data_IF_200097031947
#
_entry.id   IF_200097031947
#
_cell.length_a   1.000
_cell.length_b   1.000
_cell.length_c   1.000
_cell.angle_alpha   90.00
_cell.angle_beta   90.00
_cell.angle_gamma   90.00
#
_symmetry.space_group_name_H-M   'P 1'
#
loop_
_entity.id
_entity.type
_entity.pdbx_description
1 polymer ?
#
# COMPACT_ATOMS: atom_id res chain seq x y z
N UNK A 1 7.58 -23.56 -9.59
CA UNK A 1 7.23 -22.47 -10.70
C UNK A 1 8.27 -20.93 -10.88
N UNK A 2 8.04 -20.61 -9.24
CA UNK A 2 8.98 -19.35 -8.85
C UNK A 2 10.32 -19.82 -9.15
N UNK A 3 11.11 -20.17 -8.81
CA UNK A 3 12.85 -20.91 -9.18
C UNK A 3 12.76 -20.47 -10.35
N UNK A 4 11.89 -21.43 -11.64
CA UNK A 4 12.03 -21.33 -12.71
C UNK A 4 11.84 -20.09 -13.18
N UNK A 5 11.13 -19.08 -12.98
CA UNK A 5 10.79 -17.69 -13.21
C UNK A 5 12.48 -17.32 -13.51
N UNK A 6 12.93 -16.67 -12.12
CA UNK A 6 14.04 -16.44 -11.58
C UNK A 6 14.81 -16.75 -12.68
N UNK A 7 15.31 -18.59 -12.85
CA UNK A 7 16.56 -18.82 -13.40
C UNK A 7 16.36 -18.40 -14.65
N UNK A 8 15.25 -18.97 -15.26
CA UNK A 8 15.01 -17.88 -16.70
C UNK A 8 15.33 -16.44 -17.01
N UNK A 9 14.97 -15.74 -16.17
CA UNK A 9 15.30 -14.50 -15.90
C UNK A 9 16.98 -14.11 -15.92
N UNK A 10 17.86 -14.39 -14.89
CA UNK A 10 19.08 -14.92 -14.79
C UNK A 10 19.99 -15.22 -16.32
N UNK A 11 19.42 -16.05 -16.59
CA UNK A 11 19.88 -16.82 -18.09
C UNK A 11 19.66 -15.59 -19.30
N UNK A 12 18.75 -15.20 -19.23
CA UNK A 12 18.40 -14.17 -20.31
C UNK A 12 19.27 -12.36 -19.66
N UNK A 13 19.59 -11.80 -19.07
CA UNK A 13 19.93 -10.95 -18.42
C UNK A 13 21.59 -11.09 -18.64
N UNK A 14 21.61 -12.51 -18.08
CA UNK A 14 23.65 -13.03 -18.57
C UNK A 14 23.58 -12.61 -20.15
N UNK A 15 23.01 -12.93 -20.76
CA UNK A 15 23.06 -12.66 -22.06
C UNK A 15 23.02 -11.77 -22.72
N UNK A 16 22.41 -10.74 -22.00
CA UNK A 16 22.49 -8.83 -22.68
C UNK A 16 21.03 -8.90 -23.32
N UNK A 17 20.10 -9.83 -22.86
CA UNK A 17 18.17 -9.40 -23.00
C UNK A 17 18.03 -8.60 -21.47
N UNK A 18 17.08 -6.95 -21.67
CA UNK A 18 16.66 -6.92 -21.26
C UNK A 18 14.75 -7.49 -21.08
N UNK A 19 14.42 -7.66 -20.16
CA UNK A 19 12.79 -8.29 -20.12
C UNK A 19 12.12 -7.31 -18.92
N UNK A 20 10.69 -7.78 -19.88
CA UNK A 20 9.46 -7.13 -19.49
C UNK A 20 9.25 -8.40 -18.66
N UNK A 21 8.99 -8.62 -17.66
CA UNK A 21 7.96 -9.89 -17.23
C UNK A 21 6.21 -9.59 -16.89
N UNK A 22 5.15 -10.13 -16.80
CA UNK A 22 4.42 -9.84 -16.47
C UNK A 22 3.75 -11.48 -16.23
N UNK A 23 3.25 -11.01 -14.87
CA UNK A 23 2.29 -12.36 -14.38
C UNK A 23 0.82 -12.94 -15.52
N UNK A 24 0.33 -14.61 -15.74
CA UNK A 24 -0.60 -13.95 -16.33
C UNK A 24 -2.14 -13.53 -16.19
N UNK A 25 -1.92 -13.08 -15.22
CA UNK A 25 -3.33 -12.19 -14.36
C UNK A 25 -3.16 -10.24 -15.01
N UNK A 26 -2.38 -10.47 -15.78
CA UNK A 26 -1.99 -9.08 -16.51
C UNK A 26 -3.14 -8.82 -17.63
N UNK A 27 -3.69 -8.23 -18.03
CA UNK A 27 -4.34 -7.51 -19.35
C UNK A 27 -3.52 -6.45 -20.40
N UNK A 28 -2.85 -6.38 -21.11
CA UNK A 28 -2.52 -6.41 -22.01
C UNK A 28 -3.33 -5.11 -22.83
N UNK A 29 -3.38 -3.35 -22.61
CA UNK A 29 -3.97 -2.84 -24.03
C UNK A 29 -3.46 -1.98 -24.71
N UNK A 30 -2.07 -1.68 -24.65
CA UNK A 30 -1.07 -1.55 -25.85
C UNK A 30 0.11 -1.91 -25.22
N UNK A 31 1.08 -1.99 -26.42
CA UNK A 31 2.65 -2.26 -26.33
C UNK A 31 3.12 -1.90 -24.87
N UNK A 32 3.23 -2.31 -24.19
CA UNK A 32 4.88 -1.76 -23.26
C UNK A 32 5.32 -1.39 -23.50
N UNK A 33 5.95 -1.99 -24.43
CA UNK A 33 7.66 -1.67 -24.54
C UNK A 33 7.52 -0.01 -25.17
N UNK A 34 7.08 1.00 -25.39
CA UNK A 34 6.48 1.88 -25.47
C UNK A 34 6.75 2.85 -24.42
N UNK A 35 6.66 2.53 -23.57
CA UNK A 35 6.39 3.35 -21.96
C UNK A 35 7.12 3.09 -21.11
N UNK A 36 7.67 2.13 -21.27
CA UNK A 36 9.07 1.72 -20.16
C UNK A 36 10.26 3.21 -20.31
N UNK A 37 11.12 3.09 -19.66
CA UNK A 37 11.80 4.47 -19.21
C UNK A 37 13.34 4.33 -19.79
N UNK A 38 13.73 2.63 -19.41
CA UNK A 38 15.10 1.93 -20.01
C UNK A 38 16.05 2.99 -19.10
N UNK A 39 16.29 3.42 -17.85
CA UNK A 39 17.17 3.90 -17.34
C UNK A 39 17.14 3.36 -15.94
N UNK A 40 17.11 2.50 -15.48
CA UNK A 40 17.16 1.87 -14.00
C UNK A 40 17.44 0.28 -14.05
N UNK A 41 18.10 -0.02 -13.61
CA UNK A 41 18.37 -1.61 -13.57
C UNK A 41 16.67 -2.46 -13.43
N UNK A 42 15.97 -2.15 -12.88
CA UNK A 42 14.89 -2.35 -12.26
C UNK A 42 13.95 -1.54 -12.42
N UNK A 43 12.31 -1.45 -13.43
CA UNK A 43 11.52 -0.76 -13.51
C UNK A 43 9.88 -1.50 -13.16
N UNK A 44 9.75 -1.01 -11.70
CA UNK A 44 8.53 -2.15 -10.97
C UNK A 44 6.95 -1.23 -11.40
N UNK A 45 5.86 -2.40 -11.21
CA UNK A 45 4.97 -1.59 -11.10
C UNK A 45 4.75 -1.54 -9.45
N UNK A 46 4.24 0.05 -8.79
CA UNK A 46 3.85 0.41 -7.32
C UNK A 46 2.43 -0.94 -7.15
N UNK A 47 2.44 -1.21 -6.09
CA UNK A 47 1.30 -1.36 -5.40
C UNK A 47 0.11 0.29 -4.71
N UNK A 48 0.70 1.32 -5.21
CA UNK A 48 0.28 2.66 -5.22
C UNK A 48 -0.73 2.66 -5.47
N UNK A 49 -1.59 3.73 -5.37
CA UNK A 49 -2.73 4.53 -6.27
C UNK A 49 -2.96 5.85 -6.23
N UNK A 50 -2.14 6.85 -6.06
CA UNK A 50 -2.04 8.11 -5.80
C UNK A 50 -0.40 8.15 -6.28
N UNK A 51 0.07 9.81 -6.51
CA UNK A 51 1.40 10.11 -6.68
C UNK A 51 2.24 9.72 -4.87
N UNK A 52 1.70 10.22 -4.06
CA UNK A 52 2.60 9.82 -2.68
C UNK A 52 2.84 8.41 -2.13
N UNK A 53 1.51 7.85 -2.74
CA UNK A 53 2.14 6.37 -2.72
C UNK A 53 2.55 5.30 -3.02
N UNK A 54 2.57 6.04 -4.73
CA UNK A 54 3.64 5.41 -5.37
C UNK A 54 4.83 5.94 -5.93
N UNK A 55 4.82 6.86 -5.24
CA UNK A 55 6.49 7.44 -5.82
C UNK A 55 7.08 7.48 -4.68
N UNK A 56 6.38 7.66 -3.65
CA UNK A 56 6.60 7.84 -1.83
C UNK A 56 6.64 8.96 -1.01
N UNK A 57 7.17 9.64 0.02
CA UNK A 57 7.11 10.69 0.46
C UNK A 57 7.82 10.54 1.85
N UNK A 58 8.21 12.24 2.08
CA UNK A 58 9.47 11.95 3.78
C UNK A 58 8.24 11.99 4.94
N UNK A 59 8.27 10.91 5.27
CA UNK A 59 8.09 10.96 6.68
C UNK A 59 8.93 11.01 7.62
N UNK A 60 8.43 11.84 8.47
CA UNK A 60 8.85 13.02 9.56
C UNK A 60 8.65 11.97 11.10
N UNK A 61 9.84 11.33 11.72
CA UNK A 61 9.62 10.88 13.12
C UNK A 61 9.71 12.12 13.64
N UNK A 62 9.20 12.51 14.86
CA UNK A 62 8.92 13.39 15.89
C UNK A 62 9.48 12.50 17.31
N UNK A 63 10.74 13.21 17.47
CA UNK A 63 11.17 12.57 18.86
C UNK A 63 10.80 14.33 20.10
N UNK A 64 9.71 14.18 20.27
CA UNK A 64 10.10 15.92 21.27
C UNK A 64 11.48 15.89 22.64
N UNK A 65 11.68 14.94 23.14
CA UNK A 65 12.59 14.42 23.90
C UNK A 65 13.99 15.24 23.03
N UNK A 66 14.28 15.46 22.10
CA UNK A 66 15.72 15.59 21.48
C UNK A 66 15.38 17.13 21.01
N UNK A 67 14.78 18.22 22.05
CA UNK A 67 14.95 19.38 21.68
C UNK A 67 14.72 19.92 20.01
N UNK A 68 16.16 20.53 19.85
CA UNK A 68 16.04 20.88 18.69
C UNK A 68 16.58 20.25 17.38
N UNK A 69 16.96 18.89 17.87
CA UNK A 69 17.00 18.23 16.87
C UNK A 69 15.73 16.61 16.79
N UNK A 70 14.99 17.44 17.22
CA UNK A 70 13.43 16.23 17.10
C UNK A 70 13.28 15.60 15.93
N UNK A 71 13.31 16.12 14.84
CA UNK A 71 13.04 15.40 13.35
C UNK A 71 14.42 14.45 12.75
N UNK A 72 13.34 13.60 12.45
CA UNK A 72 14.46 12.28 12.07
C UNK A 72 13.40 11.83 10.50
N UNK A 73 13.74 12.51 9.67
CA UNK A 73 12.91 12.06 8.23
C UNK A 73 13.74 10.63 7.36
N UNK A 74 12.46 10.43 7.50
CA UNK A 74 12.39 9.21 6.82
C UNK A 74 11.95 9.11 5.18
N UNK A 75 12.02 8.13 4.47
CA UNK A 75 10.96 7.91 3.60
C UNK A 75 10.25 6.98 3.92
N UNK A 76 8.86 7.07 3.10
CA UNK A 76 7.84 5.89 3.35
C UNK A 76 7.54 5.87 1.86
N UNK A 77 7.30 4.65 1.39
CA UNK A 77 6.82 4.14 -0.23
C UNK A 77 6.14 2.64 -0.02
N UNK A 78 5.06 2.84 -0.57
CA UNK A 78 4.67 1.10 -0.90
C UNK A 78 5.15 0.28 -1.33
N UNK A 79 5.13 -0.61 -1.45
CA UNK A 79 5.72 -1.79 -2.26
C UNK A 79 5.82 -1.96 -3.51
N UNK A 80 6.28 -2.43 -4.11
CA UNK A 80 6.28 -2.72 -5.86
C UNK A 80 6.44 -4.36 -6.03
N UNK A 81 5.73 -4.40 -7.30
CA UNK A 81 4.69 -6.20 -6.78
C UNK A 81 5.96 -6.70 -8.42
N UNK A 82 6.21 -7.85 -7.89
CA UNK A 82 7.32 -8.84 -8.69
C UNK A 82 6.57 -9.67 -9.97
N UNK A 83 5.19 -9.44 -10.08
CA UNK A 83 4.35 -9.74 -10.90
C UNK A 83 4.42 -9.02 -12.25
N UNK A 84 4.67 -7.74 -12.33
CA UNK A 84 5.63 -6.75 -13.46
C UNK A 84 6.33 -6.03 -13.13
N UNK A 85 7.41 -5.90 -13.99
CA UNK A 85 8.88 -5.30 -13.88
C UNK A 85 9.65 -5.65 -15.43
N UNK A 86 10.49 -4.64 -15.43
CA UNK A 86 11.25 -4.76 -16.43
C UNK A 86 12.57 -4.67 -15.98
N UNK A 87 13.28 -5.26 -16.44
CA UNK A 87 15.18 -6.10 -15.78
C UNK A 87 15.95 -5.25 -16.81
N UNK A 88 16.73 -4.51 -16.75
CA UNK A 88 17.90 -3.68 -17.89
C UNK A 88 19.05 -5.29 -17.74
N UNK A 89 19.25 -5.81 -18.71
CA UNK A 89 20.73 -6.17 -18.87
C UNK A 89 21.94 -5.89 -17.80
N UNK A 90 21.69 -5.62 -16.64
CA UNK A 90 22.65 -4.91 -15.78
C UNK A 90 23.32 -6.31 -14.86
N UNK A 91 24.05 -6.15 -14.11
CA UNK A 91 25.39 -6.85 -13.11
C UNK A 91 24.24 -7.47 -11.57
N UNK A 92 23.46 -5.68 -11.57
CA UNK A 92 22.84 -5.30 -10.63
C UNK A 92 21.40 -6.23 -10.64
N UNK A 93 20.87 -6.21 -11.75
CA UNK A 93 19.33 -7.05 -12.27
C UNK A 93 19.66 -8.12 -11.97
N UNK A 94 20.94 -9.17 -12.95
CA UNK A 94 21.19 -10.16 -12.55
C UNK A 94 21.58 -10.80 -11.49
N UNK A 95 22.08 -9.78 -10.50
CA UNK A 95 22.43 -10.03 -8.98
C UNK A 95 20.97 -10.11 -8.32
N UNK A 96 19.66 -9.22 -8.25
CA UNK A 96 18.51 -9.51 -7.64
C UNK A 96 18.05 -10.84 -8.88
N UNK A 97 18.09 -11.26 -9.79
CA UNK A 97 17.58 -12.56 -10.39
C UNK A 97 18.24 -13.40 -9.59
N UNK A 98 19.34 -13.44 -9.22
CA UNK A 98 20.15 -14.59 -8.47
C UNK A 98 19.48 -14.98 -7.43
N UNK A 99 19.55 -13.88 -6.84
CA UNK A 99 19.07 -13.55 -5.44
C UNK A 99 18.04 -14.09 -5.40
N UNK A 100 16.74 -13.74 -6.10
CA UNK A 100 15.30 -14.28 -6.15
C UNK A 100 15.19 -15.59 -6.55
N UNK A 101 16.33 -16.08 -7.39
CA UNK A 101 16.19 -17.67 -7.58
C UNK A 101 16.59 -18.14 -6.26
N UNK A 102 17.30 -18.00 -5.37
CA UNK A 102 17.82 -18.17 -4.35
C UNK A 102 16.70 -18.69 -3.29
N UNK A 103 16.10 -17.55 -3.13
CA UNK A 103 14.73 -17.38 -1.84
C UNK A 103 14.09 -18.05 -2.88
N UNK A 104 13.93 -18.32 -3.72
CA UNK A 104 12.61 -19.48 -4.48
C UNK A 104 12.72 -20.88 -4.13
N UNK A 105 13.97 -21.36 -4.39
CA UNK A 105 14.67 -22.02 -4.29
C UNK A 105 14.82 -23.29 -2.23
N UNK A 106 14.80 -22.23 -1.22
CA UNK A 106 14.44 -22.32 -0.66
C UNK A 106 13.34 -23.78 -0.18
N UNK A 107 13.70 -24.52 1.17
CA UNK A 107 12.59 -25.59 0.67
C UNK A 107 10.75 -25.22 1.48
N UNK A 108 11.13 -24.51 2.02
CA UNK A 108 9.70 -23.50 2.73
C UNK A 108 8.59 -22.79 1.67
N UNK A 109 9.27 -22.60 0.82
CA UNK A 109 8.15 -22.71 -0.88
C UNK A 109 7.91 -23.75 -1.22
N UNK A 110 8.25 -24.85 -1.06
CA UNK A 110 7.79 -26.14 -1.91
C UNK A 110 6.29 -26.61 -1.42
N UNK A 111 5.87 -26.08 -0.24
CA UNK A 111 4.66 -26.95 0.21
C UNK A 111 3.72 -25.28 0.31
N UNK A 112 3.96 -24.29 0.77
CA UNK A 112 3.36 -22.89 0.55
C UNK A 112 2.10 -23.20 -0.29
N UNK A 113 0.95 -22.79 -0.39
CA UNK A 113 -0.05 -22.18 -0.69
C UNK A 113 0.10 -21.35 -1.80
N UNK A 114 -0.62 -20.94 -2.96
CA UNK A 114 -0.29 -20.10 -3.99
C UNK A 114 -0.31 -18.68 -3.24
N UNK A 115 -0.95 -18.29 -2.63
CA UNK A 115 -1.26 -16.76 -1.60
C UNK A 115 0.36 -16.72 -1.01
N UNK A 116 0.70 -17.53 -0.39
CA UNK A 116 2.03 -17.62 0.40
C UNK A 116 3.15 -17.96 -0.35
N UNK A 117 3.19 -18.28 -1.42
CA UNK A 117 3.87 -18.12 -2.29
C UNK A 117 4.78 -16.67 -3.22
N UNK A 118 3.11 -16.16 -3.30
CA UNK A 118 3.10 -14.63 -4.01
C UNK A 118 3.62 -13.70 -2.73
N UNK A 119 2.88 -13.78 -1.19
CA UNK A 119 3.42 -12.84 0.11
C UNK A 119 4.91 -13.44 -0.23
N UNK A 120 5.59 -14.59 0.34
CA UNK A 120 6.92 -14.54 0.62
C UNK A 120 7.68 -14.01 -0.90
N UNK A 121 7.06 -14.43 -2.37
CA UNK A 121 7.95 -13.35 -3.13
C UNK A 121 8.12 -12.15 -3.17
N UNK A 122 7.16 -11.56 -3.08
CA UNK A 122 6.84 -10.38 -2.86
C UNK A 122 7.69 -9.52 -1.96
N UNK A 123 7.68 -9.99 -0.32
CA UNK A 123 8.63 -9.53 0.95
C UNK A 123 10.45 -10.08 0.19
N UNK A 124 11.02 -10.94 -0.61
CA UNK A 124 11.79 -11.22 -0.79
C UNK A 124 12.60 -10.33 -1.79
N UNK A 125 11.33 -10.13 -2.76
CA UNK A 125 11.47 -9.01 -3.92
C UNK A 125 12.20 -7.74 -2.98
N UNK A 126 11.01 -6.79 -2.35
CA UNK A 126 11.03 -6.08 -1.40
C UNK A 126 11.95 -5.71 -0.50
N UNK A 127 12.67 -6.57 -0.01
CA UNK A 127 14.08 -6.99 0.74
C UNK A 127 15.20 -6.85 0.17
N UNK A 128 15.54 -7.36 -1.17
CA UNK A 128 16.36 -7.67 -1.72
C UNK A 128 16.51 -5.65 -2.26
N UNK A 129 16.04 -5.60 -2.86
CA UNK A 129 15.44 -3.93 -3.19
C UNK A 129 15.95 -2.83 -2.32
N UNK A 130 15.23 -2.73 -1.10
CA UNK A 130 15.07 -1.67 -0.24
C UNK A 130 15.94 -2.09 0.68
N UNK A 131 16.60 -3.10 1.26
CA UNK A 131 17.51 -3.15 2.57
C UNK A 131 19.17 -2.40 2.46
N UNK A 132 19.63 -1.47 3.26
CA UNK A 132 20.75 -1.61 2.51
C UNK A 132 21.41 -2.54 3.38
N UNK A 133 23.27 -2.29 2.83
CA UNK A 133 23.82 -3.68 2.88
C UNK A 133 24.19 -3.32 4.59
N UNK A 134 24.05 -4.37 5.66
CA UNK A 134 24.03 -4.24 6.67
C UNK A 134 24.77 -5.80 7.21
N UNK A 135 25.89 -5.63 8.70
CA UNK A 135 26.46 -6.67 8.42
C UNK A 135 27.00 -7.75 7.91
N UNK A 136 26.13 -9.21 7.48
CA UNK A 136 26.69 -9.81 6.63
C UNK A 136 25.96 -9.87 5.11
N UNK A 137 25.10 -9.14 5.46
CA UNK A 137 24.38 -8.89 4.14
C UNK A 137 24.79 -7.71 3.00
N UNK A 138 24.69 -7.93 1.80
CA UNK A 138 25.53 -6.63 1.23
C UNK A 138 23.88 -6.90 0.00
N UNK A 139 23.54 -6.07 -0.03
CA UNK A 139 22.32 -5.24 -1.21
C UNK A 139 22.72 -5.59 -2.51
N UNK A 140 22.03 -6.02 -3.60
CA UNK A 140 22.02 -6.27 -4.45
C UNK A 140 21.95 -4.67 -5.27
N UNK A 141 22.29 -3.74 -4.69
CA UNK A 141 22.48 -2.36 -5.65
C UNK A 141 21.51 -1.82 -6.48
N UNK A 142 20.79 -2.41 -7.04
CA UNK A 142 19.61 -2.80 -8.02
C UNK A 142 18.83 -1.17 -8.02
N UNK A 143 19.47 0.22 -8.52
CA UNK A 143 18.26 1.11 -8.83
C UNK A 143 16.92 0.74 -9.40
N UNK A 144 16.37 1.53 -8.55
CA UNK A 144 14.30 1.43 -9.17
C UNK A 144 14.11 2.17 -9.55
N UNK A 145 13.20 2.17 -10.94
CA UNK A 145 12.34 2.99 -11.36
C UNK A 145 10.79 2.69 -11.14
N UNK A 146 10.15 3.58 -10.62
CA UNK A 146 8.78 3.18 -10.47
C UNK A 146 7.86 3.48 -11.61
N UNK A 147 7.28 2.64 -12.32
CA UNK A 147 6.63 2.96 -13.31
C UNK A 147 5.43 3.56 -13.12
N UNK A 148 4.81 4.54 -14.04
CA UNK A 148 3.93 5.24 -14.22
C UNK A 148 2.52 4.59 -13.38
N UNK A 149 1.47 4.21 -12.36
CA UNK A 149 0.84 3.98 -12.15
C UNK A 149 -0.55 4.17 -12.64
N UNK A 150 -0.58 5.19 -13.51
CA UNK A 150 -2.22 6.01 -14.68
C UNK A 150 -1.46 4.39 -15.50
N UNK A 151 -0.24 4.13 -15.99
CA UNK A 151 -0.22 3.78 -17.32
C UNK A 151 -0.17 2.28 -16.72
N UNK A 152 0.68 1.56 -15.92
CA UNK A 152 0.51 0.92 -15.25
C UNK A 152 -0.12 0.31 -14.06
N UNK A 153 -1.68 -0.18 -14.43
CA UNK A 153 -2.74 -0.06 -13.76
C UNK A 153 -2.48 -1.18 -12.59
N UNK A 154 -2.60 -1.60 -11.23
CA UNK A 154 -2.78 -2.57 -10.23
C UNK A 154 -4.00 -2.56 -10.08
N UNK A 155 -4.83 -3.92 -9.67
CA UNK A 155 -6.01 -3.85 -9.35
C UNK A 155 -6.79 -2.64 -8.27
N UNK A 156 -6.25 -2.27 -6.89
CA UNK A 156 -6.47 -1.37 -6.25
C UNK A 156 -6.85 -0.20 -6.74
N UNK A 157 -5.90 0.71 -7.82
CA UNK A 157 -6.31 1.79 -8.53
C UNK A 157 -7.42 1.49 -9.58
N UNK A 158 -7.29 0.60 -10.19
CA UNK A 158 -8.29 -0.09 -11.32
C UNK A 158 -9.63 0.00 -10.92
N UNK A 159 -10.08 -0.62 -9.94
CA UNK A 159 -11.16 -0.70 -8.85
C UNK A 159 -11.57 0.44 -8.87
N UNK A 160 -11.15 0.93 -7.82
CA UNK A 160 -10.84 2.31 -6.61
C UNK A 160 -11.23 3.29 -7.41
N UNK A 161 -10.43 3.71 -8.29
CA UNK A 161 -10.38 4.91 -8.93
C UNK A 161 -10.60 5.21 -10.44
N UNK A 162 -9.77 3.83 -11.12
CA UNK A 162 -10.17 4.60 -12.51
C UNK A 162 -11.43 3.65 -13.13
N UNK A 163 -12.20 2.84 -12.28
CA UNK A 163 -13.66 2.59 -13.01
C UNK A 163 -14.70 3.49 -13.34
N UNK A 164 -14.08 4.77 -12.58
CA UNK A 164 -14.98 5.62 -11.88
C UNK A 164 -14.76 6.66 -13.03
N UNK A 165 -16.36 7.43 -13.00
CA UNK A 165 -16.36 8.40 -14.42
C UNK A 165 -15.40 9.48 -14.53
N UNK A 166 -15.05 9.62 -13.42
CA UNK A 166 -13.89 11.10 -13.16
C UNK A 166 -12.49 10.65 -13.62
N UNK A 167 -11.92 9.34 -14.11
CA UNK A 167 -10.73 8.96 -14.42
C UNK A 167 -10.77 8.64 -16.29
N UNK A 168 -12.17 8.66 -16.41
CA UNK A 168 -12.76 8.27 -17.92
C UNK A 168 -11.91 8.50 -19.01
N UNK A 169 -11.27 9.40 -19.05
CA UNK A 169 -9.96 9.69 -20.02
C UNK A 169 -9.02 8.90 -19.86
N UNK A 170 -8.59 8.01 -19.16
CA UNK A 170 -7.21 7.75 -18.97
C UNK A 170 -7.22 6.49 -19.47
N UNK A 171 -6.54 5.83 -20.77
CA UNK A 171 -6.03 4.74 -21.19
C UNK A 171 -4.91 4.28 -20.55
N UNK A 172 -4.76 3.11 -19.99
CA UNK A 172 -3.66 2.37 -19.36
C UNK A 172 -2.93 1.57 -20.57
N UNK A 173 -1.57 1.36 -20.29
CA UNK A 173 -0.77 0.25 -21.60
C UNK A 173 -1.66 -1.10 -21.01
N UNK A 174 -1.37 -1.37 -19.51
CA UNK A 174 -1.56 -2.44 -18.95
C UNK A 174 -2.44 -2.31 -17.35
N UNK A 175 -3.25 -3.71 -17.13
CA UNK A 175 -3.64 -3.87 -15.78
C UNK A 175 -3.31 -4.97 -15.35
N UNK A 176 -2.39 -5.18 -14.37
CA UNK A 176 -2.44 -6.30 -13.92
C UNK A 176 -3.42 -6.40 -12.65
N UNK A 177 -3.58 -7.88 -12.64
CA UNK A 177 -5.05 -8.13 -11.27
C UNK A 177 -4.22 -8.74 -10.32
N UNK A 178 -3.82 -7.68 -8.87
CA UNK A 178 -3.48 -8.37 -7.71
C UNK A 178 -4.11 -8.52 -7.03
N UNK A 179 -4.56 -9.81 -5.79
CA UNK A 179 -5.21 -9.89 -4.56
C UNK A 179 -6.21 -10.21 -4.67
N UNK A 180 -6.44 -10.96 -6.15
CA UNK A 180 -7.92 -11.38 -6.18
C UNK A 180 -7.71 -13.37 -6.40
N UNK A 181 -9.12 -13.41 -6.18
CA UNK A 181 -9.45 -15.68 -6.09
C UNK A 181 -10.13 -15.27 -7.95
N UNK A 182 -11.10 -14.36 -8.11
CA UNK A 182 -11.89 -14.25 -9.18
C UNK A 182 -11.05 -13.25 -10.82
N UNK A 183 -9.90 -13.71 -10.46
CA UNK A 183 -8.77 -12.71 -11.54
C UNK A 183 -9.27 -13.25 -12.93
N UNK A 184 -9.59 -14.15 -13.27
CA UNK A 184 -10.24 -14.51 -15.03
C UNK A 184 -11.41 -13.26 -15.13
N UNK A 185 -12.39 -13.27 -14.08
CA UNK A 185 -13.46 -12.33 -14.21
C UNK A 185 -12.90 -11.15 -14.12
N UNK A 186 -11.94 -10.49 -13.37
CA UNK A 186 -11.86 -9.41 -13.37
C UNK A 186 -10.80 -8.60 -14.58
N UNK A 187 -9.75 -9.99 -15.64
CA UNK A 187 -9.50 -9.82 -16.23
C UNK A 187 -10.16 -9.59 -17.55
N UNK A 188 -11.16 -10.30 -17.89
CA UNK A 188 -12.51 -9.92 -18.75
C UNK A 188 -13.30 -8.75 -18.24
N UNK A 189 -13.14 -8.40 -17.24
CA UNK A 189 -14.14 -6.89 -16.99
C UNK A 189 -12.91 -5.45 -17.81
N UNK A 190 -11.76 -5.90 -17.51
CA UNK A 190 -10.42 -5.08 -18.10
C UNK A 190 -10.95 -5.00 -19.73
N UNK A 191 -10.71 -6.01 -20.62
CA UNK A 191 -10.47 -6.60 -21.82
C UNK A 191 -11.83 -6.03 -22.18
N UNK A 192 -12.83 -6.31 -22.00
CA UNK A 192 -14.30 -5.68 -22.24
C UNK A 192 -14.32 -4.09 -22.25
N UNK A 193 -13.57 -3.67 -21.30
CA UNK A 193 -13.55 -1.74 -21.21
C UNK A 193 -12.64 -1.27 -22.46
N UNK A 194 -11.35 -1.87 -22.68
CA UNK A 194 -10.60 -1.49 -23.04
C UNK A 194 -10.56 -1.62 -24.76
N UNK A 195 -11.17 -3.30 -24.90
CA UNK A 195 -10.87 -3.76 -26.34
C UNK A 195 -12.34 -4.06 -27.18
N UNK A 196 -13.04 -3.72 -26.12
CA UNK A 196 -14.79 -3.99 -26.46
C UNK A 196 -15.42 -2.58 -26.46
N UNK A 197 -14.80 -1.65 -25.66
CA UNK A 197 -15.51 -0.74 -25.49
C UNK A 197 -16.45 -0.85 -24.63
N UNK A 198 -17.28 -1.83 -23.82
CA UNK A 198 -18.01 -2.15 -22.74
C UNK A 198 -17.24 -1.84 -21.38
N UNK A 199 -18.13 -1.42 -20.64
CA UNK A 199 -17.75 -0.59 -19.20
C UNK A 199 -19.04 -1.45 -17.96
N UNK A 200 -19.85 -2.49 -18.60
CA UNK A 200 -20.62 -2.72 -17.48
C UNK A 200 -20.46 -4.02 -16.69
N UNK A 201 -19.69 -5.04 -17.32
CA UNK A 201 -18.99 -6.03 -16.25
C UNK A 201 -18.08 -5.23 -14.82
N UNK A 202 -16.88 -4.56 -15.37
CA UNK A 202 -15.92 -3.86 -14.66
C UNK A 202 -16.62 -2.79 -13.46
N UNK A 203 -17.98 -2.10 -13.98
CA UNK A 203 -18.86 -1.50 -12.76
C UNK A 203 -19.80 -2.14 -11.77
N UNK A 204 -19.76 -3.44 -12.37
CA UNK A 204 -20.82 -4.34 -11.63
C UNK A 204 -20.04 -4.88 -10.45
N UNK A 205 -18.25 -5.23 -10.56
CA UNK A 205 -17.70 -6.18 -9.54
C UNK A 205 -17.80 -4.92 -8.53
N UNK A 206 -17.54 -6.18 -7.46
CA UNK A 206 -16.85 -5.40 -6.44
C UNK A 206 -15.65 -4.76 -6.38
N UNK A 207 -15.32 -3.90 -5.14
CA UNK A 207 -13.36 -3.57 -4.96
C UNK A 207 -12.69 -4.66 -4.93
N UNK A 208 -13.33 -5.63 -3.84
CA UNK A 208 -12.70 -6.93 -3.47
C UNK A 208 -13.61 -8.24 -3.38
N UNK A 209 -13.04 -9.34 -3.84
CA UNK A 209 -13.60 -10.46 -3.78
C UNK A 209 -14.09 -11.05 -2.76
N UNK A 210 -15.16 -11.63 -2.48
CA UNK A 210 -15.57 -12.05 -1.25
C UNK A 210 -14.95 -14.11 -1.39
N UNK A 211 -13.82 -14.10 -1.70
CA UNK A 211 -13.42 -15.73 -1.67
C UNK A 211 -13.64 -16.61 -0.60
N UNK A 212 -13.57 -15.99 0.33
CA UNK A 212 -14.72 -16.93 1.57
C UNK A 212 -16.21 -16.40 1.94
N UNK A 213 -17.20 -17.04 1.47
CA UNK A 213 -18.34 -16.67 1.79
C UNK A 213 -19.00 -15.79 1.27
N UNK A 214 -19.84 -15.88 0.28
CA UNK A 214 -20.63 -14.89 -0.23
C UNK A 214 -21.67 -13.71 0.63
N UNK A 215 -22.33 -14.51 1.73
CA UNK A 215 -22.37 -13.68 2.71
C UNK A 215 -21.73 -13.18 3.62
N UNK A 216 -20.08 -13.09 3.71
CA UNK A 216 -19.59 -12.37 4.51
C UNK A 216 -19.23 -11.70 3.22
N UNK A 217 -19.37 -10.29 2.92
CA UNK A 217 -18.88 -8.84 2.40
C UNK A 217 -17.73 -8.89 3.23
N UNK A 218 -16.50 -8.81 2.83
CA UNK A 218 -15.57 -8.16 3.58
C UNK A 218 -15.87 -6.73 4.13
N UNK A 219 -15.97 -6.64 5.35
CA UNK A 219 -17.02 -5.71 6.06
C UNK A 219 -16.21 -4.24 5.70
N UNK A 220 -17.31 -3.52 4.80
CA UNK A 220 -16.49 -1.96 4.39
C UNK A 220 -15.66 -1.65 5.77
N UNK A 221 -14.97 -1.14 5.49
CA UNK A 221 -14.38 -0.99 6.32
C UNK A 221 -15.17 0.36 7.62
N UNK A 222 -15.28 0.26 8.46
CA UNK A 222 -16.65 0.92 8.67
C UNK A 222 -16.28 2.03 9.59
N UNK A 223 -16.66 3.00 8.80
CA UNK A 223 -16.33 4.23 8.49
C UNK A 223 -17.60 5.29 8.80
N UNK A 224 -18.36 4.64 8.79
CA UNK A 224 -20.19 5.22 8.45
C UNK A 224 -20.77 4.65 9.70
N UNK A 225 -20.49 3.57 10.21
CA UNK A 225 -21.06 3.20 11.85
C UNK A 225 -21.11 3.93 12.84
N UNK A 226 -19.79 5.07 12.96
CA UNK A 226 -20.02 6.24 14.07
C UNK A 226 -21.38 6.76 13.97
N UNK A 227 -21.63 6.59 15.03
CA UNK A 227 -22.67 8.10 15.24
C UNK A 227 -21.98 8.64 16.82
N UNK A 228 -22.44 9.92 16.33
CA UNK A 228 -22.13 11.07 17.04
C UNK A 228 -22.39 10.89 18.79
N UNK A 229 -22.17 9.58 19.58
CA UNK A 229 -22.56 9.33 20.94
C UNK A 229 -21.71 10.44 21.79
N UNK A 230 -22.09 11.70 21.74
CA UNK A 230 -21.94 12.93 22.76
C UNK A 230 -21.73 12.26 24.03
N UNK A 231 -22.71 11.02 24.55
CA UNK A 231 -23.37 10.68 25.82
C UNK A 231 -22.22 9.06 26.64
N UNK A 232 -21.17 8.40 25.57
CA UNK A 232 -19.87 7.24 26.12
C UNK A 232 -18.94 8.17 25.51
N UNK A 233 -18.12 8.85 25.32
CA UNK A 233 -16.72 9.63 25.48
C UNK A 233 -16.43 9.61 26.28
N UNK A 234 -17.37 10.45 27.54
CA UNK A 234 -16.49 10.50 28.99
C UNK A 234 -16.85 8.54 29.53
N UNK A 235 -17.17 7.71 29.30
CA UNK A 235 -17.51 6.17 30.13
C UNK A 235 -16.57 5.28 29.34
N UNK A 236 -15.68 5.78 27.94
CA UNK A 236 -15.11 4.56 27.30
C UNK A 236 -13.35 5.06 27.79
N UNK A 237 -12.72 4.17 27.96
CA UNK A 237 -11.23 4.02 28.22
C UNK A 237 -10.37 4.77 27.26
N UNK A 238 -11.10 4.21 25.50
CA UNK A 238 -10.09 4.82 24.59
C UNK A 238 -10.29 5.96 24.43
N UNK A 239 -11.57 6.73 24.30
CA UNK A 239 -11.45 8.09 24.48
C UNK A 239 -10.99 9.01 25.47
N UNK A 240 -11.02 8.17 26.83
CA UNK A 240 -10.72 9.41 27.95
C UNK A 240 -8.58 8.83 27.54
N UNK A 241 -8.09 7.88 26.95
CA UNK A 241 -7.08 7.74 26.94
C UNK A 241 -6.77 8.54 25.49
N UNK A 242 -7.31 8.45 24.16
CA UNK A 242 -6.83 9.70 22.88
C UNK A 242 -6.82 11.42 23.57
N UNK A 243 -7.50 11.67 24.29
CA UNK A 243 -8.08 12.70 25.17
C UNK A 243 -6.97 13.29 26.23
N UNK A 244 -6.46 12.62 27.03
CA UNK A 244 -5.59 12.52 27.95
C UNK A 244 -4.24 12.45 28.02
N UNK A 245 -3.71 11.64 26.28
CA UNK A 245 -2.49 11.93 25.74
C UNK A 245 -2.50 13.01 24.43
N UNK A 246 -3.58 13.27 24.06
CA UNK A 246 -3.49 14.66 23.25
C UNK A 246 -2.85 15.78 23.97
N UNK A 247 -2.15 16.60 23.25
CA UNK A 247 -1.94 16.97 21.92
C UNK A 247 -0.97 15.93 21.33
N UNK A 248 -1.57 14.81 20.00
CA UNK A 248 -1.28 13.91 19.43
C UNK A 248 -0.11 14.62 18.14
N UNK A 249 0.53 13.81 17.42
CA UNK A 249 1.73 14.34 16.19
C UNK A 249 1.02 13.59 15.15
N UNK A 250 0.39 13.93 14.19
CA UNK A 250 -0.23 12.91 12.71
C UNK A 250 0.55 13.01 11.63
N UNK A 251 1.13 11.89 11.31
CA UNK A 251 2.06 11.59 10.74
C UNK A 251 3.66 12.60 10.96
N UNK A 252 3.86 12.81 11.78
CA UNK A 252 4.87 13.94 11.95
C UNK A 252 4.32 15.65 12.60
N UNK A 253 3.00 15.48 12.11
CA UNK A 253 2.62 17.19 11.79
C UNK A 253 1.78 17.25 13.67
N UNK A 254 2.02 18.19 14.57
CA UNK A 254 1.84 18.30 15.67
C UNK A 254 0.53 19.26 15.15
N UNK A 255 -0.76 19.28 17.00
CA UNK A 255 -1.44 20.12 16.59
C UNK A 255 -2.90 19.60 16.31
N UNK A 256 -2.64 18.31 16.33
CA UNK A 256 -4.21 17.01 16.35
C UNK A 256 -4.39 16.88 18.00
N UNK A 257 -5.54 17.19 18.32
CA UNK A 257 -5.94 17.01 19.60
C UNK A 257 -7.54 16.74 19.57
N UNK A 258 -8.33 15.57 20.39
CA UNK A 258 -9.30 15.12 20.44
C UNK A 258 -9.61 15.89 21.97
N UNK A 259 -10.50 16.72 21.32
CA UNK A 259 -11.55 17.65 22.63
C UNK A 259 -12.55 16.74 23.24
N UNK A 260 -13.46 17.74 24.41
CA UNK A 260 -14.42 16.74 24.94
C UNK A 260 -15.51 17.19 24.08
N UNK A 261 -16.72 16.40 24.01
CA UNK A 261 -17.74 16.55 23.05
C UNK A 261 -17.35 15.80 21.67
N UNK A 262 -16.85 15.30 21.09
CA UNK A 262 -16.14 14.57 20.18
C UNK A 262 -15.82 16.17 18.84
N UNK A 263 -15.37 16.95 19.30
CA UNK A 263 -14.88 17.91 18.61
C UNK A 263 -12.96 17.86 18.55
N UNK A 264 -12.61 17.77 17.10
CA UNK A 264 -11.00 17.07 16.96
C UNK A 264 -10.71 18.40 16.47
N UNK A 265 -9.59 19.01 16.49
CA UNK A 265 -8.89 19.89 16.11
C UNK A 265 -7.27 19.56 15.58
N UNK A 266 -7.31 20.01 14.55
CA UNK A 266 -6.32 19.86 13.48
C UNK A 266 -5.67 20.74 13.30
N UNK A 267 -4.46 20.76 12.42
CA UNK A 267 -3.32 21.38 11.85
C UNK A 267 -3.84 22.11 10.43
N UNK A 268 -5.51 21.45 9.53
CA UNK A 268 -5.18 21.29 8.62
C UNK A 268 -7.25 21.81 8.30
N UNK A 269 -7.53 21.97 9.47
CA UNK A 269 -8.84 22.46 9.63
C UNK A 269 -10.05 21.66 11.37
N UNK A 270 -10.52 21.82 11.65
CA UNK A 270 -11.61 21.28 12.16
C UNK A 270 -12.30 20.27 12.08
N UNK A 271 -12.50 19.10 12.87
CA UNK A 271 -13.19 17.90 12.58
C UNK A 271 -13.95 17.30 13.70
N UNK A 272 -14.04 16.25 13.42
CA UNK A 272 -15.46 15.42 14.57
C UNK A 272 -14.73 13.95 14.88
N UNK A 273 -14.88 13.48 16.06
CA UNK A 273 -14.29 11.64 16.37
C UNK A 273 -15.43 11.61 17.06
N UNK A 274 -15.12 10.11 17.73
CA UNK A 274 -16.15 9.76 18.24
C UNK A 274 -16.10 7.66 18.35
N UNK A 275 -16.53 6.87 19.36
CA UNK A 275 -16.56 6.10 19.49
C UNK A 275 -17.08 5.15 18.20
N UNK A 276 -16.53 3.88 17.75
CA UNK A 276 -17.08 3.36 16.79
C UNK A 276 -18.37 2.52 17.21
N UNK A 277 -19.12 2.57 16.64
CA UNK A 277 -20.37 1.39 17.55
C UNK A 277 -20.79 0.30 17.44
N UNK A 278 -19.64 -0.43 16.08
CA UNK A 278 -18.99 -1.92 15.69
C UNK A 278 -17.66 -2.35 16.36
N UNK A 279 -17.16 -1.37 16.46
CA UNK A 279 -15.52 -1.90 17.09
C UNK A 279 -14.95 -1.02 18.17
N UNK A 280 -15.52 -1.87 19.01
CA UNK A 280 -15.05 -1.38 20.57
C UNK A 280 -13.63 -0.89 21.01
N UNK A 281 -12.24 -1.51 19.91
CA UNK A 281 -10.94 -1.12 20.35
C UNK A 281 -10.79 -0.04 19.03
N UNK A 282 -11.92 0.95 18.52
CA UNK A 282 -11.54 1.98 17.44
C UNK A 282 -12.15 3.29 17.54
N UNK A 283 -11.59 4.43 17.42
CA UNK A 283 -11.75 5.60 17.62
C UNK A 283 -12.31 6.21 16.01
N UNK A 284 -13.53 6.60 15.05
CA UNK A 284 -13.68 6.95 14.15
C UNK A 284 -12.91 8.88 13.96
N UNK A 285 -12.62 9.14 13.37
CA UNK A 285 -12.15 10.80 13.17
C UNK A 285 -12.41 11.32 11.62
N UNK A 286 -13.36 11.99 11.76
CA UNK A 286 -12.78 12.48 10.44
C UNK A 286 -12.83 14.14 9.99
N UNK A 287 -11.92 15.00 9.71
CA UNK A 287 -11.27 15.99 9.11
C UNK A 287 -10.94 16.28 7.73
N UNK A 288 -11.17 17.22 7.07
CA UNK A 288 -10.79 17.42 5.56
C UNK A 288 -11.47 16.51 5.16
N UNK A 289 -12.92 16.27 5.10
CA UNK A 289 -13.38 15.13 3.65
C UNK A 289 -12.94 13.97 3.88
N UNK A 290 -12.22 13.46 5.20
CA UNK A 290 -11.80 12.11 5.11
C UNK A 290 -11.62 11.62 6.43
N UNK A 291 -12.26 10.35 6.44
CA UNK A 291 -12.83 9.54 7.70
C UNK A 291 -11.90 8.75 7.53
N UNK A 292 -11.82 8.31 8.94
CA UNK A 292 -10.55 7.58 9.48
C UNK A 292 -10.91 6.37 10.78
N UNK A 293 -10.32 5.58 10.61
CA UNK A 293 -10.52 4.45 11.95
C UNK A 293 -8.72 4.12 12.93
N UNK A 294 -9.03 4.94 14.22
CA UNK A 294 -8.12 5.02 14.50
C UNK A 294 -8.06 3.67 15.96
N UNK A 295 -7.14 3.03 15.81
CA UNK A 295 -6.30 2.10 16.66
C UNK A 295 -5.29 2.68 17.98
N UNK A 296 -5.67 3.08 19.12
CA UNK A 296 -4.41 3.61 19.67
C UNK A 296 -4.02 2.18 20.76
N UNK A 297 -2.30 2.87 20.95
CA UNK A 297 -1.58 1.60 21.97
C UNK A 297 -0.81 3.26 22.67
N UNK A 298 -0.27 2.60 23.83
CA UNK A 298 0.44 3.43 24.83
C UNK A 298 0.90 4.68 23.98
N UNK A 299 1.22 5.51 23.56
CA UNK A 299 1.54 6.84 23.45
C UNK A 299 1.60 6.67 21.18
N UNK A 300 0.90 5.81 21.14
CA UNK A 300 1.06 5.57 19.73
C UNK A 300 -0.21 5.18 18.78
N UNK A 301 -0.81 5.53 18.14
CA UNK A 301 -2.07 5.13 17.62
C UNK A 301 -1.86 5.24 16.02
N UNK A 302 -2.83 3.71 15.51
CA UNK A 302 -2.71 3.63 13.71
C UNK A 302 -4.22 4.66 13.20
N UNK A 303 -3.53 4.91 12.38
CA UNK A 303 -4.87 6.08 11.82
C UNK A 303 -5.36 5.18 10.45
N UNK A 304 -6.36 4.50 10.21
CA UNK A 304 -6.34 4.08 8.58
C UNK A 304 -7.15 4.85 8.38
N UNK A 305 -7.40 5.29 6.93
CA UNK A 305 -8.15 6.28 6.19
C UNK A 305 -9.31 5.45 5.43
N UNK A 306 -10.23 5.89 5.32
CA UNK A 306 -10.94 5.22 4.97
C UNK A 306 -11.29 4.91 3.83
N UNK A 307 -10.86 6.01 2.98
CA UNK A 307 -11.39 6.53 1.67
C UNK A 307 -10.41 5.80 0.54
N UNK A 308 -9.09 5.02 1.10
CA UNK A 308 -8.09 4.40 0.46
C UNK A 308 -7.64 3.35 1.50
N UNK A 309 -7.51 2.99 3.00
CA UNK A 309 -7.11 2.19 3.63
C UNK A 309 -5.44 2.81 3.66
N UNK A 310 -5.07 4.30 3.62
CA UNK A 310 -3.97 4.76 3.69
C UNK A 310 -3.67 4.56 6.19
N UNK A 311 -2.48 4.15 5.78
CA UNK A 311 -2.26 3.82 7.38
C UNK A 311 -1.07 4.91 7.89
N UNK A 312 -1.51 6.18 8.71
CA UNK A 312 -0.71 6.96 8.90
C UNK A 312 -0.99 7.02 10.66
N UNK A 313 0.48 7.13 11.25
CA UNK A 313 0.90 7.00 12.80
C UNK A 313 0.56 7.82 13.33
N UNK A 314 -0.28 7.80 14.37
CA UNK A 314 0.06 8.72 14.74
C UNK A 314 0.90 8.91 16.63
N UNK A 315 1.40 10.30 17.66
CA UNK A 315 2.22 10.00 18.45
C UNK A 315 1.50 10.74 19.48
N UNK A 316 1.60 10.57 20.78
CA UNK A 316 1.03 11.49 21.87
C UNK A 316 2.49 12.39 22.09
N UNK A 317 2.29 13.51 22.49
CA UNK A 317 3.36 14.72 22.26
C UNK A 317 3.56 14.84 23.82
N UNK A 318 2.55 14.51 24.80
CA UNK A 318 2.41 14.26 26.40
C UNK A 318 3.76 12.65 26.86
N UNK A 319 3.71 11.46 26.43
CA UNK A 319 4.19 10.58 25.99
C UNK A 319 5.51 10.55 25.95
N UNK A 320 6.17 11.66 25.07
CA UNK A 320 7.32 11.65 24.84
C UNK A 320 8.36 12.58 25.80
N UNK A 321 7.57 12.72 26.82
CA UNK A 321 8.58 13.42 28.54
C UNK A 321 8.32 12.35 29.47
N UNK A 322 7.99 10.85 29.17
CA UNK A 322 8.01 10.27 30.96
C UNK A 322 8.80 8.51 30.92
N UNK A 323 9.80 8.83 29.50
CA UNK A 323 11.03 7.84 29.28
C UNK A 323 11.84 8.73 29.70
N UNK A 324 12.57 9.23 31.58
CA UNK A 324 13.59 9.41 32.27
C UNK A 324 13.62 7.87 32.92
#
# INVERSE_FOLDING_TARGET
MLAFKWRVLAQLLSQGFGVLYTDPSTVLVSDPFEALYRDADIEAMSLGWDDPSSYGYNHVIDDPSMGFTRFCHGSRIVGYEPSLFFASPTPEALALASRMQAHAAAESLSSASRWEMARLEREAFLSELWMPSHKLYVSTGAIVRVLNYMCFVNSKFMFRQLRHDKLSSVTPVLVTINYHTDVERRMQAVFDRYHEHNKALLQALPLADNAGDPSQSVPANPCDGARSWMASAEANDLAKRAIAESPWAWGGVAGFEFARGGELRTPWGAGHWGVHSELPDTLFADFVGSKHNLRFSHGVAVSNRCGDSNVVLLRSVKNANLRQ
#
